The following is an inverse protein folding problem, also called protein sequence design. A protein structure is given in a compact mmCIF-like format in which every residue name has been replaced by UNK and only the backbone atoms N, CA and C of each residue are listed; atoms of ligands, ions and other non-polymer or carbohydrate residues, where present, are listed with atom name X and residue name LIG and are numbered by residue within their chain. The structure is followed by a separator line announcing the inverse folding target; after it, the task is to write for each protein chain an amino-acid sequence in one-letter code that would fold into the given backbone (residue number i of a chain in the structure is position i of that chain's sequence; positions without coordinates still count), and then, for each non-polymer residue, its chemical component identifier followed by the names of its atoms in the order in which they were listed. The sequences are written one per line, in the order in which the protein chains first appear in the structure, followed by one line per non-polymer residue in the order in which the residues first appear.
data_IF_305072857211
#
_entry.id   IF_305072857211
#
_cell.length_a   1.000
_cell.length_b   1.000
_cell.length_c   1.000
_cell.angle_alpha   90.00
_cell.angle_beta   90.00
_cell.angle_gamma   90.00
#
_symmetry.space_group_name_H-M   'P 1'
#
loop_
_entity.id
_entity.type
_entity.pdbx_description
1 polymer ?
#
# COMPACT_ATOMS: atom_id res chain seq x y z
N UNK A 1 3.38 -6.83 17.54
CA UNK A 1 3.05 -6.78 16.30
C UNK A 1 3.41 -7.74 15.16
N UNK A 2 3.16 -8.96 15.28
CA UNK A 2 3.41 -10.16 13.69
C UNK A 2 3.34 -9.50 12.21
N UNK A 3 3.90 -8.89 11.84
CA UNK A 3 3.73 -8.21 10.53
C UNK A 3 4.86 -6.83 9.77
N UNK A 4 5.62 -7.46 8.91
CA UNK A 4 5.86 -6.00 7.90
C UNK A 4 5.55 -6.03 7.08
N UNK A 5 4.25 -6.12 6.67
CA UNK A 5 3.24 -5.47 6.52
C UNK A 5 2.14 -4.63 6.54
N UNK A 6 2.62 -3.43 5.88
CA UNK A 6 1.56 -2.20 5.79
C UNK A 6 0.48 -2.12 4.84
N UNK A 7 -0.71 -1.98 5.40
CA UNK A 7 -1.66 -1.86 4.37
C UNK A 7 -2.64 -0.87 4.10
N UNK A 8 -2.95 -0.38 3.28
CA UNK A 8 -3.37 0.69 2.17
C UNK A 8 -4.78 -0.03 1.99
N UNK A 9 -5.84 0.66 2.21
CA UNK A 9 -7.30 -0.19 1.86
C UNK A 9 -7.84 1.18 1.38
N UNK A 10 -8.28 1.54 0.10
CA UNK A 10 -8.55 2.62 -0.63
C UNK A 10 -9.91 1.76 -1.86
N UNK A 11 -11.18 1.04 -1.47
CA UNK A 11 -11.92 0.61 -2.24
C UNK A 11 -12.66 2.09 -2.54
N UNK A 12 -12.30 3.23 -2.39
CA UNK A 12 -12.92 4.68 -3.14
C UNK A 12 -11.99 5.27 -2.88
N UNK A 13 -11.57 6.28 -3.90
CA UNK A 13 -10.48 7.20 -3.95
C UNK A 13 -10.37 7.77 -2.78
N UNK A 14 -9.04 8.21 -2.26
CA UNK A 14 -8.63 8.72 -0.46
C UNK A 14 -8.91 10.12 -1.11
N UNK A 15 -9.17 10.55 0.03
CA UNK A 15 -9.21 11.67 0.77
C UNK A 15 -7.78 12.37 1.19
N UNK A 16 -7.53 13.62 1.27
CA UNK A 16 -6.30 14.35 1.83
C UNK A 16 -6.15 14.05 3.31
N UNK A 17 -7.29 14.34 4.20
CA UNK A 17 -7.58 14.03 5.48
C UNK A 17 -6.92 11.88 5.76
N UNK A 18 -7.69 11.26 5.04
CA UNK A 18 -7.09 9.89 4.94
C UNK A 18 -5.52 9.71 4.66
N UNK A 19 -5.53 10.25 3.66
CA UNK A 19 -3.63 10.41 3.21
C UNK A 19 -2.96 10.70 4.39
N UNK A 20 -2.70 11.67 5.53
CA UNK A 20 -2.89 12.60 6.15
C UNK A 20 -2.53 11.11 7.56
N UNK A 21 -3.72 10.88 7.74
CA UNK A 21 -3.58 9.52 8.93
C UNK A 21 -3.25 8.33 8.51
N UNK A 22 -2.64 8.05 7.24
CA UNK A 22 -2.11 7.26 7.14
C UNK A 22 -0.54 7.37 6.68
N UNK A 23 -0.40 8.32 6.75
CA UNK A 23 1.17 8.86 6.69
C UNK A 23 1.61 9.20 8.10
N UNK A 24 0.93 9.79 8.98
CA UNK A 24 0.99 9.84 10.48
C UNK A 24 1.06 8.17 11.32
N UNK A 25 0.25 7.24 10.81
CA UNK A 25 0.60 6.27 11.48
C UNK A 25 1.81 5.01 10.84
N UNK A 26 2.19 5.31 9.41
CA UNK A 26 3.10 4.49 8.81
C UNK A 26 4.62 5.47 9.60
N UNK A 27 4.51 6.88 9.97
CA UNK A 27 5.63 7.26 10.35
C UNK A 27 5.39 7.03 11.87
N UNK A 28 4.72 6.36 12.70
CA UNK A 28 4.62 6.02 14.16
C UNK A 28 5.48 4.72 14.01
N UNK A 29 5.40 3.86 12.69
CA UNK A 29 5.95 2.80 13.13
C UNK A 29 7.68 2.49 12.86
N UNK A 30 8.25 3.33 12.62
CA UNK A 30 9.66 3.38 12.69
C UNK A 30 10.55 3.20 14.01
N UNK A 31 9.59 3.53 15.13
CA UNK A 31 9.85 3.23 16.56
C UNK A 31 10.03 1.76 16.60
N UNK A 32 9.40 0.68 15.79
CA UNK A 32 9.14 -0.88 15.85
C UNK A 32 10.16 -1.36 14.44
N UNK A 33 10.01 -1.03 13.24
CA UNK A 33 10.49 -1.48 12.24
C UNK A 33 11.71 -0.71 11.52
N UNK A 34 12.95 -1.09 11.19
CA UNK A 34 13.39 -0.30 10.46
C UNK A 34 12.98 -0.55 8.83
N UNK A 35 12.37 -1.91 8.19
CA UNK A 35 12.15 -1.68 6.54
C UNK A 35 10.36 -2.62 7.08
N UNK A 36 9.34 -2.61 6.00
CA UNK A 36 8.21 -2.81 5.87
C UNK A 36 7.92 -3.12 4.49
N UNK A 37 7.26 -3.94 3.66
CA UNK A 37 6.33 -3.97 2.89
C UNK A 37 5.48 -3.18 2.56
N UNK A 38 5.00 -2.77 1.45
CA UNK A 38 3.28 -2.29 1.23
C UNK A 38 2.42 -2.82 0.20
N UNK A 39 1.34 -3.03 1.62
CA UNK A 39 0.74 -3.80 0.29
C UNK A 39 -0.93 -2.92 -0.21
N UNK A 40 -0.59 -2.55 -1.03
CA UNK A 40 -1.98 -1.59 -1.90
C UNK A 40 -3.17 -2.09 -2.07
N UNK A 41 -4.45 -1.92 -1.23
CA UNK A 41 -5.59 -2.47 -2.24
C UNK A 41 -6.53 -1.43 -2.64
N UNK A 42 -7.15 -1.72 -4.32
CA UNK A 42 -7.90 -0.42 -4.45
C UNK A 42 -8.99 -1.47 -5.33
N UNK A 43 -9.13 -2.08 -5.38
CA UNK A 43 -10.11 -3.22 -5.75
C UNK A 43 -11.00 -2.56 -7.04
N UNK A 44 -10.85 -1.56 -7.60
CA UNK A 44 -10.99 -0.79 -9.21
C UNK A 44 -10.19 -0.47 -9.80
N UNK A 45 -10.33 0.43 -11.00
CA UNK A 45 -9.66 0.66 -12.24
C UNK A 45 -8.58 1.79 -11.62
N UNK A 46 -7.53 1.71 -11.84
CA UNK A 46 -6.31 2.53 -10.77
C UNK A 46 -6.47 4.30 -11.37
N UNK A 47 -7.59 5.21 -10.14
CA UNK A 47 -7.24 6.78 -10.56
C UNK A 47 -5.93 6.84 -9.80
N UNK A 48 -5.14 7.93 -10.63
CA UNK A 48 -3.68 8.24 -9.92
C UNK A 48 -4.34 8.99 -8.68
N UNK A 49 -3.90 8.88 -7.44
CA UNK A 49 -4.11 10.05 -6.74
C UNK A 49 -3.84 11.29 -6.75
N UNK A 50 -4.61 12.11 -6.32
CA UNK A 50 -4.23 13.34 -6.66
C UNK A 50 -2.65 14.16 -6.15
N UNK A 51 -1.96 15.30 -6.85
CA UNK A 51 -0.98 15.48 -6.56
C UNK A 51 -0.47 15.76 -4.63
N UNK A 52 -1.71 15.99 -4.07
CA UNK A 52 -1.59 16.52 -2.63
C UNK A 52 -1.52 15.23 -1.92
N UNK A 53 -2.50 14.11 -2.31
CA UNK A 53 -2.77 13.27 -1.61
C UNK A 53 -1.08 12.23 -1.71
N UNK A 54 -0.55 11.93 -3.13
CA UNK A 54 0.98 11.98 -3.18
C UNK A 54 2.12 12.24 -2.59
N UNK A 55 1.74 13.38 -2.37
CA UNK A 55 2.37 14.53 -1.41
C UNK A 55 2.52 14.33 0.02
N UNK A 56 1.91 14.29 0.91
CA UNK A 56 0.90 13.72 2.24
C UNK A 56 1.87 12.49 2.19
N UNK A 57 1.45 10.97 1.34
CA UNK A 57 1.92 10.23 1.42
C UNK A 57 3.60 9.72 1.61
N UNK A 58 3.88 10.42 0.21
CA UNK A 58 5.45 11.00 0.11
C UNK A 58 5.94 11.38 1.64
N UNK A 59 5.84 12.25 2.25
CA UNK A 59 6.14 13.10 3.05
C UNK A 59 6.23 11.59 4.65
N UNK A 60 5.04 11.49 5.08
CA UNK A 60 5.05 10.13 5.69
C UNK A 60 6.00 8.94 5.40
N UNK A 61 5.72 8.36 4.05
CA UNK A 61 6.88 7.18 3.96
C UNK A 61 8.14 7.64 3.71
N UNK A 62 8.77 8.99 3.56
CA UNK A 62 10.13 9.23 3.56
C UNK A 62 11.01 9.59 5.03
N UNK A 63 9.56 9.64 5.80
CA UNK A 63 10.51 9.23 7.53
C UNK A 63 10.08 8.73 8.00
N UNK A 64 9.22 7.41 7.56
CA UNK A 64 8.99 6.71 8.27
C UNK A 64 10.17 4.80 8.10
N UNK A 65 10.03 3.86 8.35
CA UNK A 65 10.52 2.69 7.94
C UNK A 65 10.93 2.76 6.56
N UNK A 66 11.61 1.88 5.59
CA UNK A 66 11.98 1.94 4.81
C UNK A 66 10.86 1.11 4.00
N UNK A 67 10.53 1.57 2.47
CA UNK A 67 9.76 0.66 1.81
C UNK A 67 10.81 -0.21 0.91
N UNK A 68 10.54 -1.45 1.48
CA UNK A 68 11.21 -2.74 0.87
C UNK A 68 10.40 -3.34 -1.01
N UNK A 69 8.89 -3.35 -0.47
CA UNK A 69 8.34 -4.02 -1.13
C UNK A 69 6.72 -3.38 -1.56
N UNK A 70 6.37 -3.14 -3.02
CA UNK A 70 5.01 -2.38 -2.96
C UNK A 70 4.23 -3.27 -3.98
N UNK A 71 3.03 -3.58 -3.17
CA UNK A 71 1.96 -4.91 -4.26
C UNK A 71 1.00 -3.97 -4.49
N UNK A 72 1.02 -3.54 -5.65
CA UNK A 72 -0.73 -2.63 -5.84
C UNK A 72 -1.81 -4.22 -6.62
N UNK A 73 -2.77 -3.95 -6.05
CA UNK A 73 -4.14 -4.76 -5.96
C UNK A 73 -5.11 -4.25 -6.60
N UNK A 74 -5.75 -3.31 -8.02
CA UNK A 74 -5.87 -3.06 -8.82
C UNK A 74 -6.99 -3.98 -9.80
N UNK A 75 -8.27 -3.32 -10.28
CA UNK A 75 -9.24 -3.50 -11.03
C UNK A 75 -8.95 -3.90 -12.60
N UNK A 76 -7.81 -5.01 -13.45
CA UNK A 76 -7.43 -4.53 -14.75
C UNK A 76 -8.20 -4.29 -15.94
N UNK A 77 -9.51 -4.65 -16.06
CA UNK A 77 -10.47 -4.81 -17.21
C UNK A 77 -10.00 -2.77 -17.55
N UNK A 78 -10.14 -2.15 -16.65
CA UNK A 78 -9.53 -0.81 -17.34
C UNK A 78 -8.81 0.24 -16.82
N UNK A 79 -7.42 -0.46 -16.13
CA UNK A 79 -6.54 0.27 -14.94
C UNK A 79 -5.42 0.38 -16.03
N UNK A 80 -5.22 1.77 -15.96
CA UNK A 80 -4.09 3.09 -16.75
C UNK A 80 -3.06 1.62 -16.46
N UNK A 81 -2.17 1.55 -17.47
CA UNK A 81 -0.60 0.57 -17.82
C UNK A 81 -0.28 0.44 -16.77
N UNK A 82 0.88 -0.36 -16.32
CA UNK A 82 1.66 -1.05 -15.42
C UNK A 82 2.70 0.33 -15.24
N UNK A 83 3.18 1.23 -16.56
CA UNK A 83 4.17 2.13 -16.36
C UNK A 83 3.34 3.34 -15.36
N UNK A 84 2.26 3.44 -15.08
CA UNK A 84 1.51 4.54 -14.24
C UNK A 84 1.57 4.47 -13.05
N UNK A 85 1.47 3.18 -12.60
CA UNK A 85 1.68 2.84 -10.98
C UNK A 85 3.00 2.48 -10.82
N UNK A 86 3.61 1.73 -11.60
CA UNK A 86 5.30 2.48 -11.24
C UNK A 86 5.92 4.01 -10.80
N UNK A 87 5.27 4.75 -11.84
CA UNK A 87 5.47 6.26 -11.47
C UNK A 87 4.80 6.53 -10.58
N UNK A 88 3.70 6.49 -10.05
CA UNK A 88 2.86 6.75 -8.99
C UNK A 88 3.62 6.20 -7.73
N UNK A 89 4.49 4.95 -7.80
CA UNK A 89 4.64 4.48 -6.32
C UNK A 89 5.84 5.02 -6.51
N UNK A 90 6.87 5.48 -7.21
CA UNK A 90 8.13 6.35 -7.23
C UNK A 90 8.34 7.74 -6.51
N UNK A 91 6.90 7.77 -6.74
CA UNK A 91 6.74 9.34 -6.44
C UNK A 91 6.30 9.24 -4.54
N UNK A 92 5.78 8.57 -4.37
CA UNK A 92 4.94 8.03 -2.67
C UNK A 92 5.69 7.61 -2.15
N UNK A 93 7.05 6.77 -2.54
CA UNK A 93 8.01 5.53 -2.17
C UNK A 93 8.93 5.67 -2.08
N UNK A 94 9.93 6.57 -1.50
CA UNK A 94 11.01 7.35 -2.15
C UNK A 94 12.24 5.85 -1.99
N UNK A 95 12.76 5.61 -2.94
CA UNK A 95 13.89 4.41 -3.16
C UNK A 95 12.97 3.15 -3.43
N UNK A 96 12.31 2.75 -3.65
CA UNK A 96 11.31 1.88 -3.51
C UNK A 96 11.65 1.39 -5.21
N UNK A 97 12.43 0.20 -5.44
CA UNK A 97 12.62 -0.17 -6.68
C UNK A 97 11.59 -2.28 -6.80
N UNK A 98 11.19 -2.68 -5.92
CA UNK A 98 10.40 -3.61 -5.83
C UNK A 98 8.85 -3.38 -5.83
N UNK A 99 8.27 -3.28 -7.07
CA UNK A 99 6.79 -2.54 -7.05
C UNK A 99 6.08 -3.53 -8.00
N UNK A 100 5.34 -3.98 -7.77
CA UNK A 100 4.49 -5.32 -8.85
C UNK A 100 2.52 -4.88 -8.58
N UNK A 101 2.40 -5.32 -9.61
CA UNK A 101 0.41 -5.33 -10.00
C UNK A 101 0.00 -6.69 -9.92
N UNK A 102 -0.81 -6.94 -9.18
CA UNK A 102 -1.67 -8.04 -9.35
C UNK A 102 -3.57 -7.60 -9.05
N UNK A 103 -3.95 -8.42 -10.01
CA UNK A 103 -5.28 -8.63 -9.78
C UNK A 103 -5.93 -8.68 -8.81
N UNK A 104 -5.81 -9.76 -8.22
CA UNK A 104 -5.99 -11.23 -6.79
C UNK A 104 -5.12 -10.24 -5.91
N UNK A 105 -5.69 -10.00 -4.40
CA UNK A 105 -5.24 -9.97 -3.41
C UNK A 105 -4.45 -11.48 -2.80
N UNK A 106 -4.68 -12.53 -3.09
CA UNK A 106 -4.03 -13.42 -2.93
C UNK A 106 -2.56 -13.79 -3.30
N UNK A 107 -2.73 -13.56 -4.82
CA UNK A 107 -1.44 -13.54 -4.86
C UNK A 107 -0.65 -12.22 -4.97
N UNK A 108 -0.95 -11.15 -4.64
CA UNK A 108 -0.31 -10.00 -3.93
C UNK A 108 0.37 -10.45 -2.27
N UNK A 109 -0.61 -10.89 -1.82
CA UNK A 109 -0.29 -11.50 -0.53
C UNK A 109 0.35 -12.22 -0.41
N UNK A 110 0.32 -13.61 -1.08
CA UNK A 110 1.22 -14.47 -1.78
C UNK A 110 2.90 -13.68 -1.79
N UNK A 111 2.93 -12.99 -3.03
CA UNK A 111 4.22 -12.81 -3.11
C UNK A 111 4.69 -11.62 -1.87
N UNK A 112 4.20 -10.88 -1.42
CA UNK A 112 4.80 -10.09 -0.20
C UNK A 112 4.98 -10.90 1.18
N UNK A 113 4.30 -11.80 1.25
CA UNK A 113 4.83 -12.97 2.31
C UNK A 113 6.21 -13.15 2.26
N UNK A 114 6.28 -13.66 0.42
CA UNK A 114 8.04 -14.08 0.68
C UNK A 114 9.37 -13.10 0.80
N UNK A 115 8.49 -11.92 0.03
CA UNK A 115 9.60 -10.54 0.10
C UNK A 115 9.75 -10.24 1.81
N UNK A 116 8.26 -10.17 2.49
CA UNK A 116 8.48 -9.66 3.97
C UNK A 116 8.69 -10.60 5.32
N UNK A 117 8.82 -11.47 4.44
CA UNK A 117 8.91 -12.49 5.44
C UNK A 117 8.20 -12.86 6.13
N UNK A 118 6.45 -12.66 5.85
CA UNK A 118 5.51 -12.95 6.73
C UNK A 118 4.75 -14.24 6.31
N UNK A 119 3.18 -14.49 6.96
CA UNK A 119 2.69 -14.90 6.76
C UNK A 119 1.15 -14.49 5.50
N UNK A 120 1.13 -14.92 4.44
CA UNK A 120 -0.03 -14.74 3.43
C UNK A 120 -1.26 -14.25 4.29
N UNK A 121 -1.70 -15.55 4.92
CA UNK A 121 -3.02 -15.36 5.83
C UNK A 121 -2.71 -13.76 6.88
N UNK A 122 -1.94 -13.49 6.93
CA UNK A 122 -2.01 -12.18 8.28
C UNK A 122 -2.37 -10.97 7.51
N UNK A 123 -1.72 -11.40 6.17
CA UNK A 123 -2.38 -10.22 5.16
C UNK A 123 -3.84 -9.86 4.97
N UNK A 124 -4.12 -11.38 4.52
CA UNK A 124 -5.43 -11.46 4.05
C UNK A 124 -6.17 -11.03 5.05
N UNK A 125 -6.25 -11.39 6.34
CA UNK A 125 -6.65 -11.60 7.74
C UNK A 125 -6.83 -10.18 7.97
N UNK A 126 -5.43 -9.57 7.97
CA UNK A 126 -5.60 -7.91 8.02
C UNK A 126 -6.56 -6.71 7.02
N UNK A 127 -6.92 -7.49 5.82
CA UNK A 127 -7.22 -6.75 4.78
C UNK A 127 -8.65 -6.99 4.85
N UNK A 128 -8.85 -8.24 5.61
CA UNK A 128 -10.50 -8.88 6.03
C UNK A 128 -10.78 -7.50 6.77
N UNK A 129 -10.47 -7.36 7.96
CA UNK A 129 -10.23 -6.55 9.13
C UNK A 129 -10.72 -5.15 8.51
N UNK A 130 -10.29 -4.94 7.56
CA UNK A 130 -10.16 -3.11 7.21
C UNK A 130 -11.16 -3.50 6.34
N UNK A 131 -11.59 -4.42 5.17
CA UNK A 131 -12.96 -4.37 4.56
C UNK A 131 -14.12 -4.70 5.34
N UNK A 132 -14.17 -5.40 6.77
CA UNK A 132 -15.36 -4.95 7.54
C UNK A 132 -15.57 -3.75 8.39
N UNK A 133 -14.60 -3.21 8.70
CA UNK A 133 -14.61 -1.46 9.27
C UNK A 133 -14.71 -0.60 8.62
N UNK A 134 -15.35 -0.51 7.39
CA UNK A 134 -15.63 0.14 6.42
C UNK A 134 -17.34 0.36 6.96
N UNK A 135 -17.75 2.25 6.64
CA UNK A 135 -18.90 2.22 7.04
C UNK A 135 -19.58 2.23 5.70
N UNK A 136 -20.96 1.16 6.29
CA UNK A 136 -22.18 1.04 5.07
C UNK A 136 -22.79 1.82 3.55
#
# INVERSE_FOLDING_TARGET
MRGRVFILYHPVTPTLERALEEAEAYLELRHHFESMSVFIWLGQPFPPPAPEIRAALAAGFAGGPKVDAVGWVVDSDHSLGASVVHSVSTQMFPGVSCVQLFREPFEAAHWLSVVAKTEAELILDGLDTLDRAQPA
#
